data_IF_109805738580
#
_entry.id   IF_109805738580
#
_cell.length_a   1.000
_cell.length_b   1.000
_cell.length_c   1.000
_cell.angle_alpha   90.00
_cell.angle_beta   90.00
_cell.angle_gamma   90.00
#
_symmetry.space_group_name_H-M   'P 1'
#
loop_
_entity.id
_entity.type
_entity.pdbx_description
1 polymer ?
#
# COMPACT_ATOMS: atom_id res chain seq x y z
N UNK A 1 -32.04 17.87 10.42
CA UNK A 1 -32.87 18.09 9.31
C UNK A 1 -32.65 17.38 7.70
N UNK A 2 -32.21 15.92 7.74
CA UNK A 2 -30.94 15.23 6.74
C UNK A 2 -31.98 14.18 7.29
N UNK A 3 -33.17 13.98 8.45
CA UNK A 3 -33.82 12.51 8.41
C UNK A 3 -35.50 12.81 7.83
N UNK A 4 -35.75 13.92 6.89
CA UNK A 4 -36.69 13.69 6.08
C UNK A 4 -37.30 13.72 4.50
N UNK A 5 -36.02 13.15 4.14
CA UNK A 5 -36.17 13.64 2.75
C UNK A 5 -36.22 11.90 1.95
N UNK A 6 -36.13 10.50 2.47
CA UNK A 6 -36.00 9.68 1.93
C UNK A 6 -37.13 8.40 2.55
N UNK A 7 -38.57 8.42 2.38
CA UNK A 7 -39.31 7.48 2.35
C UNK A 7 -38.59 6.19 0.98
N UNK A 8 -38.47 5.01 1.39
CA UNK A 8 -38.01 4.07 0.35
C UNK A 8 -39.29 3.18 0.74
N UNK A 9 -40.40 2.65 0.15
CA UNK A 9 -40.85 1.96 0.97
C UNK A 9 -40.60 0.75 0.69
N UNK A 10 -40.75 0.11 2.03
CA UNK A 10 -41.26 -1.10 2.51
C UNK A 10 -42.29 -1.62 2.21
N UNK A 11 -42.85 -2.38 1.31
CA UNK A 11 -44.33 -2.71 0.99
C UNK A 11 -44.76 -3.78 2.34
N UNK A 12 -45.95 -2.96 2.53
CA UNK A 12 -47.29 -3.79 3.03
C UNK A 12 -48.47 -2.86 3.40
N UNK A 13 -49.81 -3.60 2.58
CA UNK A 13 -50.81 -2.78 3.18
C UNK A 13 -51.69 -1.55 2.78
N UNK A 14 -52.47 -1.54 1.16
CA UNK A 14 -53.10 -0.07 0.91
C UNK A 14 -53.73 0.52 1.45
N UNK A 15 -54.01 1.63 1.29
CA UNK A 15 -54.95 2.53 0.49
C UNK A 15 -54.21 3.68 -0.70
N UNK A 16 -55.37 4.11 -1.92
CA UNK A 16 -54.91 5.51 -2.12
C UNK A 16 -55.14 6.61 -2.60
N UNK A 17 -54.61 7.55 -2.17
CA UNK A 17 -54.83 9.02 -2.06
C UNK A 17 -53.66 9.74 -2.78
N UNK A 18 -54.15 10.25 -3.68
CA UNK A 18 -53.50 11.61 -4.11
C UNK A 18 -52.09 11.80 -4.94
N UNK A 19 -51.91 12.03 -5.69
CA UNK A 19 -50.79 12.51 -7.18
C UNK A 19 -50.26 13.77 -6.05
N UNK A 20 -48.98 13.59 -6.03
CA UNK A 20 -48.08 14.21 -5.13
C UNK A 20 -46.40 13.98 -5.31
N UNK A 21 -45.80 13.46 -6.49
CA UNK A 21 -44.64 12.89 -6.07
C UNK A 21 -43.63 13.79 -5.85
N UNK A 22 -43.33 14.88 -5.08
CA UNK A 22 -42.87 15.51 -4.66
C UNK A 22 -41.91 15.23 -3.10
N UNK A 23 -40.91 14.66 -3.58
CA UNK A 23 -39.69 14.07 -2.45
C UNK A 23 -38.53 12.95 -2.87
N UNK A 24 -39.18 12.14 -3.62
CA UNK A 24 -38.00 10.95 -3.36
C UNK A 24 -37.16 11.53 -4.71
N UNK A 25 -35.83 11.05 -4.28
CA UNK A 25 -34.49 11.13 -4.93
C UNK A 25 -34.33 9.94 -5.52
N UNK A 26 -34.00 10.48 -6.92
CA UNK A 26 -33.30 9.46 -7.60
C UNK A 26 -32.70 8.50 -7.15
N UNK A 27 -32.81 7.15 -7.47
CA UNK A 27 -31.70 5.85 -6.69
C UNK A 27 -30.06 6.14 -6.75
N UNK A 28 -29.86 6.55 -8.22
CA UNK A 28 -28.70 7.16 -8.89
C UNK A 28 -28.22 8.05 -8.24
N UNK A 29 -29.22 9.66 -8.08
CA UNK A 29 -28.30 10.27 -7.21
C UNK A 29 -28.31 10.34 -5.64
N UNK A 30 -29.08 9.78 -5.19
CA UNK A 30 -29.13 9.33 -3.76
C UNK A 30 -27.17 8.09 -3.91
N UNK A 31 -27.42 7.13 -4.45
CA UNK A 31 -26.20 6.46 -4.17
C UNK A 31 -24.69 7.67 -4.26
N UNK A 32 -24.80 8.20 -5.89
CA UNK A 32 -23.65 9.71 -5.49
C UNK A 32 -23.70 10.48 -4.45
N UNK A 33 -24.69 11.18 -3.84
CA UNK A 33 -24.77 11.58 -2.15
C UNK A 33 -23.88 10.85 -1.27
N UNK A 34 -24.64 9.51 -1.34
CA UNK A 34 -23.68 8.58 0.09
C UNK A 34 -22.18 8.50 -0.20
N UNK A 35 -21.63 8.41 -1.63
CA UNK A 35 -20.13 8.10 -1.75
C UNK A 35 -19.55 9.12 -1.38
N UNK A 36 -19.99 10.72 -1.32
CA UNK A 36 -19.34 11.59 -0.75
C UNK A 36 -19.40 11.97 0.77
N UNK A 37 -20.08 11.21 1.63
CA UNK A 37 -20.15 10.85 3.01
C UNK A 37 -19.23 10.53 2.99
N UNK A 38 -18.70 10.64 4.41
CA UNK A 38 -17.02 10.42 5.42
C UNK A 38 -17.84 9.06 5.91
N UNK A 39 -16.70 8.03 5.93
CA UNK A 39 -16.94 6.37 6.36
C UNK A 39 -17.68 6.62 7.79
N UNK A 40 -17.35 7.09 8.76
CA UNK A 40 -18.03 7.54 9.72
C UNK A 40 -19.48 7.85 9.42
N UNK A 41 -19.97 8.66 8.93
CA UNK A 41 -21.43 9.13 8.62
C UNK A 41 -22.14 7.97 8.50
N UNK A 42 -21.53 6.90 6.98
CA UNK A 42 -22.20 6.08 6.38
C UNK A 42 -22.29 4.49 7.38
N UNK A 43 -21.65 4.84 8.24
CA UNK A 43 -21.52 3.43 9.64
C UNK A 43 -22.97 4.00 10.37
N UNK A 44 -23.22 5.52 10.88
CA UNK A 44 -24.35 5.59 11.46
C UNK A 44 -25.73 5.66 10.50
N UNK A 45 -25.76 6.36 9.35
CA UNK A 45 -26.86 5.88 8.52
C UNK A 45 -27.57 4.24 8.38
N UNK A 46 -26.50 3.52 8.11
CA UNK A 46 -26.76 2.03 8.75
C UNK A 46 -28.18 1.72 9.35
N UNK A 47 -28.06 2.50 10.65
CA UNK A 47 -29.28 2.81 11.91
C UNK A 47 -30.67 3.42 11.67
N UNK A 48 -30.90 3.94 10.46
CA UNK A 48 -31.75 5.13 9.88
C UNK A 48 -32.87 3.59 9.58
N UNK A 49 -32.75 3.09 8.30
CA UNK A 49 -33.39 2.03 7.59
C UNK A 49 -32.40 0.92 7.37
N UNK A 50 -33.92 -0.45 7.00
CA UNK A 50 -32.57 -1.60 6.30
C UNK A 50 -32.38 -1.44 5.04
N UNK A 51 -32.57 -0.09 4.02
CA UNK A 51 -31.98 -0.35 2.68
C UNK A 51 -30.96 0.05 3.01
N UNK A 52 -30.84 1.47 3.31
CA UNK A 52 -29.46 2.58 3.71
C UNK A 52 -28.88 1.03 4.18
N UNK A 53 -29.14 0.10 5.04
CA UNK A 53 -27.83 -0.50 5.79
C UNK A 53 -27.58 -1.70 4.85
N UNK A 54 -28.33 -2.04 3.75
CA UNK A 54 -28.03 -2.98 2.60
C UNK A 54 -26.85 -2.26 1.65
N UNK A 55 -27.49 -0.98 1.43
CA UNK A 55 -26.72 -0.13 0.37
C UNK A 55 -25.55 0.06 0.67
N UNK A 56 -25.34 0.63 2.38
CA UNK A 56 -23.97 0.44 2.59
C UNK A 56 -22.72 -0.19 3.39
N UNK A 57 -23.48 -1.11 2.85
CA UNK A 57 -22.81 -2.49 3.39
C UNK A 57 -22.93 -3.19 2.72
N UNK A 58 -22.74 -3.21 1.21
CA UNK A 58 -22.54 -3.82 -0.45
C UNK A 58 -21.40 -3.03 0.16
N UNK A 59 -20.50 -4.44 -0.71
CA UNK A 59 -19.23 -4.39 -1.57
C UNK A 59 -19.10 -3.83 -2.55
N UNK A 60 -19.46 -3.54 -3.56
CA UNK A 60 -19.88 -2.39 -4.86
C UNK A 60 -20.02 -1.46 -4.27
N UNK A 61 -20.74 -0.66 -3.08
CA UNK A 61 -20.83 0.73 -2.64
C UNK A 61 -19.01 0.83 -1.91
N UNK A 62 -18.98 -0.22 -1.32
CA UNK A 62 -17.82 -0.40 -0.17
C UNK A 62 -16.64 0.29 -1.22
N UNK A 63 -16.13 -0.27 -2.39
CA UNK A 63 -14.92 -0.34 -3.48
C UNK A 63 -15.61 1.30 -4.14
N UNK A 64 -16.93 1.66 -4.25
CA UNK A 64 -17.02 2.88 -5.15
C UNK A 64 -16.54 3.99 -4.07
N UNK A 65 -16.69 3.78 -2.80
CA UNK A 65 -16.53 4.74 -1.91
C UNK A 65 -15.26 4.44 -2.01
N UNK A 66 -14.25 3.65 -1.34
CA UNK A 66 -12.63 4.16 -1.29
C UNK A 66 -12.06 5.10 -2.40
N UNK A 67 -12.39 4.23 -3.86
CA UNK A 67 -12.18 4.60 -4.73
C UNK A 67 -12.12 6.53 -4.83
N UNK A 68 -13.35 6.86 -4.30
CA UNK A 68 -13.93 8.62 -4.36
C UNK A 68 -13.56 8.89 -2.73
N UNK A 69 -13.08 8.43 -1.99
CA UNK A 69 -12.31 8.43 -0.70
C UNK A 69 -11.12 7.91 -0.08
N UNK A 70 -9.95 8.44 -1.55
CA UNK A 70 -8.95 7.63 -1.07
C UNK A 70 -8.21 7.86 0.52
N UNK A 71 -7.96 7.19 1.15
CA UNK A 71 -7.19 6.91 2.45
C UNK A 71 -5.63 7.19 2.25
N UNK A 72 -4.98 7.23 3.23
CA UNK A 72 -3.46 7.40 3.83
C UNK A 72 -3.54 7.24 5.02
N UNK A 73 -2.58 5.88 5.07
CA UNK A 73 -2.14 5.86 6.22
C UNK A 73 -0.20 6.37 6.62
N UNK A 74 -0.23 6.86 7.51
CA UNK A 74 1.05 7.47 7.80
C UNK A 74 1.55 7.35 9.46
N UNK A 75 2.78 7.56 9.60
CA UNK A 75 3.59 7.27 10.70
C UNK A 75 4.24 8.55 11.04
N UNK A 76 4.11 9.15 12.20
CA UNK A 76 4.62 10.85 12.61
C UNK A 76 5.90 10.60 13.84
N UNK A 77 6.60 11.62 13.14
CA UNK A 77 8.02 11.32 13.53
C UNK A 77 7.90 12.06 15.33
N UNK A 78 6.93 12.80 15.50
CA UNK A 78 7.47 13.57 17.37
C UNK A 78 6.18 12.50 18.00
N UNK A 79 5.49 11.92 17.39
CA UNK A 79 4.76 10.60 18.15
C UNK A 79 4.98 9.32 17.49
N UNK A 80 6.11 8.66 17.54
CA UNK A 80 6.46 6.97 16.77
C UNK A 80 5.51 5.87 17.16
N UNK A 81 4.86 6.30 18.12
CA UNK A 81 3.44 4.55 18.53
C UNK A 81 2.56 5.55 18.02
N UNK A 82 2.06 6.32 17.29
CA UNK A 82 0.93 6.56 16.64
C UNK A 82 0.93 6.43 15.07
N UNK A 83 -0.27 5.97 14.52
CA UNK A 83 -0.54 5.55 13.16
C UNK A 83 -1.98 6.09 12.83
N UNK A 84 -1.50 7.16 11.48
CA UNK A 84 -2.91 7.97 10.96
C UNK A 84 -3.45 7.23 9.79
N UNK A 85 -4.67 7.35 10.21
CA UNK A 85 -5.35 7.30 9.03
C UNK A 85 -6.05 8.40 8.58
N UNK A 86 -5.81 9.11 7.22
CA UNK A 86 -6.18 10.04 7.13
C UNK A 86 -6.98 10.30 5.54
N UNK A 87 -8.36 10.69 5.25
CA UNK A 87 -9.11 11.09 4.31
C UNK A 87 -8.40 12.15 3.69
N UNK A 88 -8.02 11.85 2.32
CA UNK A 88 -7.53 13.07 1.35
C UNK A 88 -8.29 13.90 0.62
N UNK A 89 -9.53 13.29 0.90
CA UNK A 89 -10.48 14.49 0.35
C UNK A 89 -10.69 15.69 1.48
N UNK A 90 -11.35 14.71 2.56
CA UNK A 90 -11.78 16.17 3.41
C UNK A 90 -10.64 16.13 4.45
N UNK A 91 -9.30 15.64 4.31
CA UNK A 91 -7.85 16.32 4.86
C UNK A 91 -8.33 16.34 6.63
N UNK A 92 -8.74 15.15 6.89
CA UNK A 92 -8.98 14.77 8.63
C UNK A 92 -8.41 13.52 8.61
N UNK A 93 -8.24 13.34 9.94
CA UNK A 93 -7.85 11.41 10.79
C UNK A 93 -8.62 10.59 10.78
N UNK A 94 -9.36 10.25 10.40
CA UNK A 94 -10.29 9.23 10.35
C UNK A 94 -10.18 7.72 11.42
N UNK A 95 -9.36 7.83 11.70
CA UNK A 95 -8.58 6.77 12.71
C UNK A 95 -6.81 6.64 13.51
N UNK A 96 -7.16 7.08 14.66
CA UNK A 96 -5.44 7.05 15.46
C UNK A 96 -5.66 5.14 15.61
N UNK A 97 -4.12 4.76 15.55
CA UNK A 97 -3.79 3.29 15.79
C UNK A 97 -2.81 3.20 16.60
N UNK A 98 -2.47 3.23 18.15
CA UNK A 98 -1.26 2.77 18.68
C UNK A 98 -1.14 1.67 18.22
N UNK A 99 0.49 1.85 18.21
CA UNK A 99 1.60 1.02 17.46
C UNK A 99 2.30 0.41 18.45
N UNK A 100 2.88 -1.05 18.89
CA UNK A 100 3.44 -1.43 20.19
C UNK A 100 5.24 -0.93 20.24
N UNK A 101 5.42 -0.32 18.95
CA UNK A 101 7.01 0.47 19.03
C UNK A 101 7.10 1.54 18.08
N UNK A 102 8.25 2.10 18.20
CA UNK A 102 8.26 3.39 17.11
C UNK A 102 8.37 2.45 15.69
N UNK A 103 7.68 3.14 14.63
CA UNK A 103 7.87 2.46 13.45
C UNK A 103 8.72 3.28 12.65
N UNK A 104 9.83 2.07 11.87
CA UNK A 104 10.42 2.73 10.55
C UNK A 104 10.07 3.15 9.68
N UNK A 105 9.56 2.27 9.04
CA UNK A 105 8.58 2.31 7.82
C UNK A 105 7.13 1.45 7.67
N UNK A 106 6.13 2.10 6.76
CA UNK A 106 4.88 0.47 6.70
C UNK A 106 4.35 0.44 5.47
N UNK A 107 4.03 -0.55 5.69
CA UNK A 107 3.70 -1.58 3.48
C UNK A 107 1.85 -1.43 3.82
N UNK A 108 1.38 -1.16 2.94
CA UNK A 108 -0.11 -1.68 3.56
C UNK A 108 -0.32 -2.44 2.44
N UNK A 109 -1.36 -3.23 2.73
CA UNK A 109 -2.55 -4.01 1.00
C UNK A 109 -4.01 -4.45 1.70
N UNK A 110 -4.36 -3.83 0.80
CA UNK A 110 -5.92 -3.22 1.40
C UNK A 110 -6.09 -3.07 2.48
N UNK A 111 -6.69 -3.93 3.49
CA UNK A 111 -6.86 -3.24 4.90
C UNK A 111 -5.53 -3.63 5.88
N UNK A 112 -4.39 -4.41 5.89
CA UNK A 112 -4.26 -4.75 6.32
C UNK A 112 -2.66 -3.68 6.30
N UNK A 113 -2.06 -3.25 7.63
CA UNK A 113 -0.98 -2.84 7.97
C UNK A 113 0.57 -3.08 8.32
N UNK A 114 1.21 -3.40 7.98
CA UNK A 114 2.64 -3.62 8.64
C UNK A 114 3.38 -2.75 8.80
N UNK A 115 3.74 -2.28 9.88
CA UNK A 115 4.95 -1.31 10.32
C UNK A 115 6.00 -2.23 11.13
N UNK A 116 6.92 -1.58 10.24
CA UNK A 116 8.67 -2.65 10.49
C UNK A 116 9.18 -1.39 11.76
N UNK A 117 9.96 -2.12 12.85
CA UNK A 117 10.44 -1.50 13.67
C UNK A 117 11.75 -1.30 13.00
N UNK A 118 12.60 -0.48 13.71
CA UNK A 118 14.18 0.33 13.73
C UNK A 118 14.62 -0.66 14.40
N UNK A 119 16.12 -0.56 13.60
CA UNK A 119 17.35 -1.87 14.47
C UNK A 119 17.43 -1.70 16.04
N UNK A 120 17.22 -0.92 16.40
CA UNK A 120 17.63 -0.70 18.14
C UNK A 120 16.76 -1.39 19.16
N UNK A 121 15.74 -1.66 19.13
CA UNK A 121 14.98 -2.02 20.30
C UNK A 121 15.18 -3.69 20.42
N UNK A 122 15.17 -4.19 19.15
CA UNK A 122 15.17 -6.19 18.99
C UNK A 122 15.64 -6.26 17.70
N UNK A 123 16.99 -5.92 16.88
CA UNK A 123 17.54 -6.80 16.13
C UNK A 123 16.68 -6.26 14.27
N UNK A 124 15.38 -5.60 14.70
CA UNK A 124 14.43 -5.45 13.59
C UNK A 124 13.10 -6.32 13.63
N UNK A 125 11.81 -5.70 13.57
CA UNK A 125 10.58 -6.67 13.69
C UNK A 125 9.49 -6.05 13.08
N UNK A 126 8.19 -6.54 12.77
CA UNK A 126 7.34 -5.93 12.33
C UNK A 126 5.77 -6.49 13.26
N UNK A 127 4.81 -5.53 13.14
CA UNK A 127 4.22 -5.95 13.16
C UNK A 127 2.72 -5.78 12.36
N UNK A 128 1.67 -6.48 12.23
CA UNK A 128 0.89 -6.24 11.38
C UNK A 128 -0.84 -5.84 12.01
N UNK A 129 -1.57 -4.77 11.48
CA UNK A 129 -2.85 -4.33 12.15
C UNK A 129 -3.24 -5.07 10.84
N UNK A 130 -5.02 -5.11 11.38
CA UNK A 130 -5.71 -4.75 10.33
C UNK A 130 -6.94 -3.52 11.27
N UNK A 131 -7.19 -3.11 9.85
CA UNK A 131 -7.51 -1.16 9.84
C UNK A 131 -9.14 -1.77 9.84
N UNK A 132 -10.04 -2.51 9.73
CA UNK A 132 -11.60 -2.93 9.94
C UNK A 132 -11.66 -3.58 11.19
N UNK A 133 -10.63 -4.12 12.20
CA UNK A 133 -10.88 -4.24 13.55
C UNK A 133 -11.14 -3.28 14.03
N UNK A 134 -12.01 -2.83 15.36
CA UNK A 134 -12.86 -1.80 15.89
C UNK A 134 -11.98 -1.50 16.93
N UNK A 135 -12.16 -0.06 18.12
CA UNK A 135 -11.25 0.09 18.84
C UNK A 135 -10.47 -1.15 20.08
N UNK A 136 -10.40 -2.12 19.53
CA UNK A 136 -9.36 -3.15 20.40
C UNK A 136 -8.27 -3.34 20.04
N UNK A 137 -7.40 -4.19 20.22
CA UNK A 137 -5.57 -4.38 19.68
C UNK A 137 -6.29 -4.59 18.17
N UNK A 138 -5.53 -3.77 17.15
CA UNK A 138 -5.52 -3.90 15.71
C UNK A 138 -4.45 -4.50 15.48
N UNK A 139 -3.17 -5.12 16.37
CA UNK A 139 -2.50 -5.79 15.78
C UNK A 139 -3.08 -7.24 16.41
N UNK A 140 -2.85 -8.05 14.30
CA UNK A 140 -2.95 -9.40 14.52
C UNK A 140 -1.56 -10.32 14.55
N UNK A 141 -0.80 -10.09 14.24
CA UNK A 141 0.61 -10.26 14.45
C UNK A 141 1.69 -9.49 14.89
N UNK A 142 2.06 -10.14 16.06
CA UNK A 142 3.75 -9.58 16.41
C UNK A 142 4.54 -10.68 15.80
N UNK A 143 5.42 -10.19 14.34
CA UNK A 143 5.89 -10.66 13.75
C UNK A 143 7.36 -10.98 14.10
N UNK A 144 7.79 -10.31 15.21
CA UNK A 144 9.06 -9.72 15.77
C UNK A 144 9.88 -11.24 16.16
N UNK A 145 10.99 -10.91 15.29
CA UNK A 145 11.78 -12.44 15.49
C UNK A 145 12.20 -13.17 17.05
N UNK A 146 11.80 -14.25 16.89
CA UNK A 146 12.51 -15.28 18.02
C UNK A 146 13.87 -15.78 17.74
N UNK A 147 14.89 -15.49 18.16
CA UNK A 147 16.26 -15.30 18.02
C UNK A 147 16.79 -16.49 17.50
N UNK A 148 16.07 -17.97 17.65
CA UNK A 148 16.42 -19.54 17.38
C UNK A 148 16.62 -19.81 15.81
N UNK A 149 16.49 -19.13 14.87
CA UNK A 149 16.69 -19.10 13.60
C UNK A 149 17.83 -18.83 12.83
N UNK A 150 19.02 -17.61 13.25
CA UNK A 150 19.81 -17.03 13.13
C UNK A 150 21.29 -17.59 14.17
N UNK A 151 20.79 -18.82 13.95
CA UNK A 151 22.61 -19.72 15.12
C UNK A 151 23.71 -19.57 14.84
N UNK A 152 24.38 -18.84 14.03
CA UNK A 152 25.41 -18.49 13.50
C UNK A 152 26.47 -17.43 13.06
N UNK A 153 25.17 -16.36 12.87
CA UNK A 153 25.25 -15.41 12.01
C UNK A 153 25.06 -14.15 12.54
N UNK A 154 25.44 -12.75 12.41
CA UNK A 154 25.05 -11.57 13.01
C UNK A 154 24.16 -10.97 11.97
N UNK A 155 22.91 -10.45 12.14
CA UNK A 155 22.14 -9.88 10.70
C UNK A 155 22.47 -8.79 10.98
N UNK A 156 23.05 -8.25 9.97
CA UNK A 156 23.95 -6.73 10.71
C UNK A 156 22.54 -5.71 9.48
N UNK A 157 21.60 -6.07 9.22
CA UNK A 157 20.45 -5.00 8.46
C UNK A 157 18.85 -5.82 8.86
N UNK A 158 18.30 -4.53 9.00
CA UNK A 158 16.52 -4.83 9.30
C UNK A 158 16.14 -5.89 8.15
N UNK A 159 15.47 -6.59 8.55
CA UNK A 159 14.93 -7.51 7.12
C UNK A 159 13.89 -6.40 6.28
N UNK A 160 14.06 -6.26 5.39
CA UNK A 160 13.29 -6.13 4.46
C UNK A 160 11.77 -6.91 4.04
N UNK A 161 10.42 -6.28 4.02
CA UNK A 161 9.56 -6.77 3.97
C UNK A 161 8.38 -6.39 2.42
N UNK A 162 7.55 -7.56 2.31
CA UNK A 162 6.31 -6.80 1.59
C UNK A 162 5.39 -7.92 1.94
N UNK A 163 4.15 -7.43 1.72
CA UNK A 163 2.57 -8.12 2.53
C UNK A 163 1.85 -7.80 1.19
N UNK A 164 1.15 -8.81 0.58
CA UNK A 164 0.45 -9.41 -0.27
C UNK A 164 -0.91 -9.96 -0.51
N UNK A 165 -1.75 -9.64 -0.75
CA UNK A 165 -3.37 -10.13 -0.79
C UNK A 165 -3.16 -11.51 -2.19
N UNK A 166 -3.33 -12.37 -2.04
CA UNK A 166 -3.54 -13.74 -2.91
C UNK A 166 -4.70 -13.84 -3.76
N UNK A 167 -5.30 -12.73 -4.75
CA UNK A 167 -6.68 -13.21 -5.10
C UNK A 167 -7.49 -14.65 -5.46
N UNK A 168 -6.90 -15.97 -5.70
CA UNK A 168 -6.86 -17.05 -5.79
C UNK A 168 -7.89 -17.38 -4.42
N UNK A 169 -7.30 -17.51 -3.40
CA UNK A 169 -7.76 -17.79 -1.78
C UNK A 169 -7.73 -16.92 -0.91
N UNK A 170 -8.12 -15.52 -1.25
CA UNK A 170 -8.13 -14.39 -0.23
C UNK A 170 -7.14 -14.66 1.04
N UNK A 171 -6.50 -15.27 0.94
CA UNK A 171 -5.31 -15.35 1.92
C UNK A 171 -4.45 -13.63 1.53
N UNK A 172 -3.84 -13.71 3.00
CA UNK A 172 -2.88 -12.33 3.15
C UNK A 172 -1.43 -13.36 3.33
N UNK A 173 -0.13 -12.44 2.52
CA UNK A 173 0.90 -13.34 2.61
C UNK A 173 1.56 -12.48 3.01
N UNK A 174 2.68 -12.73 3.78
CA UNK A 174 3.88 -11.34 4.08
C UNK A 174 5.53 -13.00 3.28
N UNK A 175 6.11 -11.75 2.80
CA UNK A 175 7.23 -12.28 2.42
C UNK A 175 8.24 -11.34 3.52
N UNK A 176 9.49 -12.03 3.57
CA UNK A 176 10.65 -11.49 4.54
C UNK A 176 11.72 -11.82 3.72
N UNK A 177 12.68 -10.62 3.39
CA UNK A 177 13.87 -10.83 2.83
C UNK A 177 15.13 -10.66 3.89
N UNK A 178 16.16 -11.36 4.34
CA UNK A 178 16.97 -11.50 5.33
C UNK A 178 18.40 -11.38 4.40
N UNK A 179 19.12 -10.55 4.51
CA UNK A 179 20.49 -10.28 4.40
C UNK A 179 21.71 -10.52 5.45
N UNK A 180 22.32 -12.21 5.26
CA UNK A 180 23.19 -12.65 6.07
C UNK A 180 24.72 -12.45 5.70
N UNK A 181 25.59 -11.77 6.12
CA UNK A 181 26.97 -11.92 5.99
C UNK A 181 27.82 -12.77 6.71
N UNK A 182 28.47 -13.58 6.03
CA UNK A 182 29.71 -14.79 6.79
C UNK A 182 30.76 -13.70 7.54
N UNK A 183 31.01 -14.06 8.55
CA UNK A 183 31.83 -13.28 9.23
C UNK A 183 33.38 -14.38 8.93
N UNK A 184 33.58 -14.04 8.56
CA UNK A 184 35.25 -14.38 7.97
C UNK A 184 35.84 -13.50 7.22
N UNK A 185 38.06 -13.92 7.26
CA UNK A 185 38.55 -13.08 6.68
C UNK A 185 38.46 -12.92 5.68
N UNK A 186 38.80 -11.93 4.41
CA UNK A 186 39.17 -11.34 3.39
C UNK A 186 38.15 -11.67 2.12
N UNK A 187 36.73 -12.20 2.14
CA UNK A 187 35.90 -12.26 0.95
C UNK A 187 34.63 -11.33 1.35
N UNK A 188 35.10 -9.96 0.30
CA UNK A 188 34.12 -8.84 -0.06
C UNK A 188 32.98 -9.36 -0.67
N UNK A 189 32.51 -10.28 -0.64
CA UNK A 189 31.27 -10.94 -1.44
C UNK A 189 30.51 -12.06 -1.44
N UNK A 190 30.59 -12.61 -0.29
CA UNK A 190 29.85 -13.74 0.38
C UNK A 190 28.57 -12.93 1.18
N UNK A 191 27.53 -12.15 0.50
CA UNK A 191 26.23 -12.12 0.93
C UNK A 191 25.04 -12.91 0.66
N UNK A 192 24.68 -13.67 1.52
CA UNK A 192 23.77 -14.89 1.28
C UNK A 192 22.04 -14.01 1.74
N UNK A 193 21.23 -14.67 0.95
CA UNK A 193 20.32 -14.35 1.51
C UNK A 193 18.99 -15.25 1.65
N UNK A 194 18.02 -14.85 3.15
CA UNK A 194 17.33 -15.97 3.02
C UNK A 194 15.86 -15.40 3.16
N UNK A 195 15.15 -15.80 2.30
CA UNK A 195 13.68 -15.59 2.33
C UNK A 195 13.13 -16.40 2.47
N UNK A 196 11.47 -15.77 3.47
CA UNK A 196 10.59 -16.42 4.35
C UNK A 196 9.30 -15.98 3.71
N UNK A 197 8.32 -16.83 3.77
CA UNK A 197 6.82 -16.55 3.53
C UNK A 197 5.63 -16.87 4.60
N UNK A 198 4.90 -16.24 5.38
CA UNK A 198 4.26 -16.34 6.58
C UNK A 198 2.85 -16.19 5.65
N UNK A 199 1.69 -16.93 5.84
CA UNK A 199 0.66 -16.78 5.63
C UNK A 199 -0.42 -16.03 6.64
N UNK A 200 -1.26 -14.90 6.87
CA UNK A 200 -2.03 -14.09 8.08
C UNK A 200 -3.32 -14.94 8.13
N UNK A 201 -3.58 -14.89 9.31
CA UNK A 201 -4.73 -15.01 9.59
C UNK A 201 -5.79 -16.18 9.99
N UNK A 202 -4.69 -17.50 10.20
CA UNK A 202 -4.85 -18.71 10.04
C UNK A 202 -4.74 -19.06 11.61
N UNK A 203 -5.71 -19.70 11.95
CA UNK A 203 -5.46 -20.24 13.56
C UNK A 203 -4.87 -21.30 13.59
N UNK A 204 -4.30 -21.71 12.99
CA UNK A 204 -3.39 -23.13 13.18
C UNK A 204 -1.88 -22.89 12.82
N UNK A 205 -0.96 -21.67 11.88
CA UNK A 205 0.50 -22.20 10.99
C UNK A 205 0.48 -20.68 11.24
N UNK A 206 0.43 -19.52 11.96
CA UNK A 206 1.63 -17.86 11.61
C UNK A 206 2.83 -17.85 11.97
N UNK A 207 3.40 -19.05 11.50
CA UNK A 207 4.77 -19.48 11.38
C UNK A 207 5.33 -19.04 9.88
N UNK A 208 6.64 -18.24 10.44
CA UNK A 208 7.83 -18.52 8.81
C UNK A 208 8.11 -19.86 7.98
N UNK A 209 7.84 -19.88 7.05
CA UNK A 209 8.78 -21.24 6.43
C UNK A 209 9.46 -20.35 5.74
N UNK A 210 10.50 -21.14 5.02
CA UNK A 210 11.85 -20.80 3.98
C UNK A 210 10.92 -21.22 2.98
N UNK A 211 11.55 -19.96 1.79
CA UNK A 211 11.02 -20.39 0.61
C UNK A 211 12.44 -21.08 -0.37
N UNK A 212 12.23 -21.42 -1.03
CA UNK A 212 13.56 -22.19 -2.25
C UNK A 212 14.54 -20.61 -2.30
N UNK A 213 15.77 -20.96 -2.38
CA UNK A 213 16.56 -19.84 -2.89
C UNK A 213 16.07 -18.74 -4.37
N UNK A 214 16.24 -17.52 -3.94
CA UNK A 214 16.03 -16.68 -4.98
C UNK A 214 17.32 -17.03 -6.25
N UNK A 215 16.53 -17.03 -7.30
CA UNK A 215 17.52 -17.28 -8.52
C UNK A 215 18.72 -16.28 -9.03
N UNK A 216 18.69 -15.51 -8.02
CA UNK A 216 19.38 -13.73 -8.06
C UNK A 216 19.57 -13.21 -6.87
N UNK A 217 20.43 -12.01 -6.50
CA UNK A 217 20.11 -11.54 -5.26
C UNK A 217 18.96 -10.36 -5.70
N UNK A 218 18.79 -9.97 -4.25
CA UNK A 218 16.89 -9.38 -4.36
C UNK A 218 18.01 -8.20 -3.79
N UNK A 219 17.32 -6.81 -4.17
CA UNK A 219 17.36 -5.83 -3.18
C UNK A 219 16.10 -5.74 -2.33
N UNK A 220 16.27 -4.25 -1.14
CA UNK A 220 14.78 -3.98 -0.61
C UNK A 220 13.47 -3.67 -1.08
N UNK A 221 13.77 -3.01 -2.82
CA UNK A 221 12.51 -2.46 -3.45
C UNK A 221 11.94 -3.99 -3.84
N UNK A 222 10.61 -3.76 -3.47
CA UNK A 222 9.78 -4.72 -3.48
C UNK A 222 8.24 -4.27 -3.73
N UNK A 223 7.52 -5.33 -4.53
CA UNK A 223 6.00 -4.80 -4.13
C UNK A 223 4.88 -6.07 -4.92
N UNK A 224 3.77 -6.36 -4.37
CA UNK A 224 3.22 -7.35 -4.76
C UNK A 224 1.66 -6.72 -5.66
N UNK A 225 1.64 -6.91 -6.87
CA UNK A 225 0.91 -7.08 -7.96
C UNK A 225 0.22 -7.94 -8.16
N UNK A 226 -1.27 -8.36 -7.83
CA UNK A 226 -1.96 -9.26 -8.53
C UNK A 226 -1.79 -10.38 -7.76
N UNK A 227 -1.54 -10.74 -6.28
CA UNK A 227 -0.39 -11.76 -5.77
C UNK A 227 0.43 -12.38 -6.13
N UNK A 228 1.39 -11.59 -6.94
CA UNK A 228 3.04 -11.72 -7.77
C UNK A 228 3.72 -10.66 -6.41
N UNK A 229 4.68 -10.77 -5.78
CA UNK A 229 5.59 -10.15 -5.25
C UNK A 229 6.88 -10.15 -6.44
N UNK A 230 7.26 -8.40 -6.46
CA UNK A 230 8.17 -8.40 -7.33
C UNK A 230 9.28 -7.61 -6.81
N UNK A 231 10.78 -8.09 -7.46
CA UNK A 231 11.93 -7.55 -6.72
C UNK A 231 12.61 -7.13 -7.51
N UNK A 232 13.47 -5.74 -7.34
CA UNK A 232 15.09 -5.05 -8.15
C UNK A 232 15.84 -6.41 -7.77
N UNK A 233 16.43 -6.99 -8.52
CA UNK A 233 17.57 -7.26 -8.24
C UNK A 233 19.18 -6.62 -7.98
N UNK A 234 19.72 -6.83 -6.97
CA UNK A 234 20.63 -6.86 -6.20
C UNK A 234 22.07 -6.94 -6.90
N UNK A 235 22.73 -6.18 -8.12
CA UNK A 235 23.95 -5.89 -8.82
C UNK A 235 24.57 -5.01 -7.91
N UNK A 236 25.56 -5.58 -7.18
CA UNK A 236 26.50 -4.81 -6.13
C UNK A 236 27.10 -3.84 -6.22
N UNK A 237 27.00 -3.22 -8.01
CA UNK A 237 28.31 -2.17 -8.51
C UNK A 237 27.18 -1.65 -8.83
N UNK A 238 26.16 -1.53 -9.76
CA UNK A 238 25.14 -0.67 -10.19
C UNK A 238 23.36 -1.47 -10.12
N UNK A 239 22.80 0.14 -10.59
CA UNK A 239 21.37 0.03 -10.15
C UNK A 239 21.02 -0.92 -11.12
N UNK A 240 20.39 -2.08 -11.08
CA UNK A 240 19.47 -3.15 -12.45
C UNK A 240 18.20 -2.81 -12.40
N UNK A 241 17.60 -2.65 -13.47
CA UNK A 241 16.55 -2.40 -13.69
C UNK A 241 15.76 -4.15 -14.14
N UNK A 242 16.60 -5.07 -14.04
CA UNK A 242 15.90 -6.43 -13.88
C UNK A 242 15.26 -6.53 -12.76
N UNK A 243 14.51 -7.66 -12.94
CA UNK A 243 13.42 -7.84 -11.71
C UNK A 243 12.73 -9.29 -11.61
N UNK A 244 13.57 -9.92 -10.33
CA UNK A 244 12.36 -11.49 -9.93
C UNK A 244 11.56 -10.96 -9.78
N UNK A 245 10.73 -12.48 -9.54
CA UNK A 245 9.29 -12.41 -9.30
C UNK A 245 9.13 -13.70 -8.73
N UNK A 246 8.20 -13.47 -7.37
CA UNK A 246 7.86 -14.81 -6.73
C UNK A 246 6.23 -14.95 -6.68
N UNK A 247 5.71 -16.32 -6.92
CA UNK A 247 4.11 -16.43 -6.57
C UNK A 247 3.70 -16.51 -5.72
N UNK A 248 3.01 -15.50 -4.99
CA UNK A 248 2.58 -15.82 -3.56
C UNK A 248 1.33 -17.00 -3.45
N UNK A 249 0.64 -17.58 -4.61
CA UNK A 249 -0.05 -18.50 -4.05
C UNK A 249 0.41 -19.96 -3.90
N UNK A 250 1.44 -19.73 -5.14
CA UNK A 250 2.72 -21.08 -5.15
C UNK A 250 3.68 -21.44 -4.09
N UNK A 251 3.97 -20.37 -3.50
CA UNK A 251 5.31 -20.28 -2.34
C UNK A 251 6.43 -20.75 -3.55
N UNK A 252 6.38 -20.22 -4.95
CA UNK A 252 7.93 -20.65 -5.90
C UNK A 252 8.29 -19.29 -6.43
N UNK A 253 9.18 -19.20 -7.00
CA UNK A 253 9.95 -18.21 -7.60
C UNK A 253 9.26 -18.59 -9.01
N UNK A 254 9.38 -17.44 -9.84
CA UNK A 254 9.19 -17.50 -11.61
C UNK A 254 10.40 -17.42 -12.22
N UNK A 255 10.61 -18.68 -12.83
CA UNK A 255 11.71 -19.09 -13.75
C UNK A 255 12.06 -17.84 -14.51
N UNK A 256 11.67 -16.74 -15.35
CA UNK A 256 11.93 -15.52 -16.00
C UNK A 256 11.89 -14.39 -14.90
N UNK A 257 13.44 -13.82 -15.06
CA UNK A 257 13.97 -12.47 -14.56
C UNK A 257 13.40 -11.36 -15.81
N UNK A 258 12.86 -10.45 -15.57
CA UNK A 258 11.97 -9.43 -16.30
C UNK A 258 12.97 -8.20 -16.80
N UNK A 259 13.32 -7.93 -17.71
CA UNK A 259 14.50 -7.33 -18.15
C UNK A 259 13.24 -5.75 -18.07
N UNK A 260 14.22 -4.87 -17.52
CA UNK A 260 13.28 -3.26 -17.32
C UNK A 260 13.65 -2.61 -18.37
N UNK A 261 13.02 -1.33 -18.83
CA UNK A 261 12.92 -0.61 -19.76
C UNK A 261 14.09 0.49 -19.79
N UNK A 262 15.55 0.18 -18.85
CA UNK A 262 16.33 1.43 -19.19
C UNK A 262 17.53 0.55 -19.82
N UNK A 263 18.23 1.00 -20.90
CA UNK A 263 18.93 0.30 -21.68
C UNK A 263 20.69 0.50 -20.30
N UNK A 264 21.13 -0.22 -20.31
CA UNK A 264 23.00 -0.26 -19.73
C UNK A 264 23.62 1.06 -19.57
N UNK A 265 23.69 1.56 -20.73
CA UNK A 265 24.45 2.92 -21.20
C UNK A 265 23.88 4.59 -20.58
N UNK A 266 22.48 3.95 -20.41
CA UNK A 266 21.81 5.29 -19.52
C UNK A 266 20.97 5.11 -18.02
N UNK A 267 21.74 4.53 -17.31
CA UNK A 267 21.88 3.94 -15.87
C UNK A 267 22.06 4.57 -15.11
N UNK A 268 22.29 6.13 -14.80
CA UNK A 268 22.42 7.13 -14.21
C UNK A 268 20.88 7.32 -13.47
N UNK A 269 21.32 6.95 -11.98
CA UNK A 269 19.87 7.04 -11.44
C UNK A 269 19.08 6.03 -10.35
N UNK A 270 18.54 6.11 -9.77
CA UNK A 270 18.02 4.96 -8.78
C UNK A 270 16.18 4.01 -9.43
N UNK A 271 16.45 3.25 -9.40
CA UNK A 271 14.87 2.39 -9.55
C UNK A 271 13.73 2.01 -8.53
N UNK A 272 13.04 1.95 -8.81
CA UNK A 272 11.56 1.71 -7.52
C UNK A 272 10.76 0.93 -8.16
N UNK A 273 10.18 -0.03 -8.01
CA UNK A 273 8.85 -0.81 -8.08
C UNK A 273 7.82 -0.49 -7.49
N UNK A 274 7.05 0.00 -7.65
CA UNK A 274 5.60 0.72 -7.00
C UNK A 274 3.87 -0.08 -7.61
N UNK A 275 3.08 -0.64 -7.06
CA UNK A 275 2.32 -0.38 -7.91
C UNK A 275 1.35 0.72 -8.05
N UNK A 276 0.72 0.72 -9.30
CA UNK A 276 -0.29 2.37 -9.55
C UNK A 276 -1.37 1.40 -10.68
N UNK A 277 -2.62 1.61 -10.15
CA UNK A 277 -3.94 1.00 -10.92
C UNK A 277 -3.84 -0.13 -11.16
N UNK A 278 -3.30 -1.27 -10.44
CA UNK A 278 -3.12 -2.32 -10.40
C UNK A 278 -2.08 -3.22 -11.48
N UNK A 279 -1.23 -2.05 -12.30
CA UNK A 279 -0.12 -2.59 -12.86
C UNK A 279 1.14 -2.66 -12.15
N UNK A 280 2.54 -3.28 -12.61
CA UNK A 280 3.90 -2.75 -12.30
C UNK A 280 4.63 -1.92 -12.72
N UNK A 281 4.85 -0.75 -11.64
CA UNK A 281 5.09 0.22 -12.18
C UNK A 281 6.77 0.41 -12.09
N UNK A 282 7.63 0.44 -12.67
CA UNK A 282 9.03 0.91 -12.81
C UNK A 282 9.51 2.42 -12.32
N UNK A 283 9.45 2.84 -11.57
CA UNK A 283 10.10 4.39 -11.39
C UNK A 283 11.29 4.68 -11.62
N UNK A 284 12.28 5.30 -12.46
CA UNK A 284 13.46 5.52 -12.94
C UNK A 284 13.78 7.23 -12.42
N UNK A 285 14.35 7.24 -11.35
CA UNK A 285 14.84 8.32 -10.31
C UNK A 285 16.52 8.74 -10.93
N UNK A 286 16.30 9.79 -11.98
CA UNK A 286 17.15 10.67 -12.71
C UNK A 286 17.79 11.88 -11.91
N UNK A 287 18.32 11.77 -10.63
CA UNK A 287 18.88 12.68 -9.67
C UNK A 287 19.75 13.77 -10.18
N UNK A 288 20.72 13.81 -11.70
CA UNK A 288 21.38 14.15 -12.79
C UNK A 288 20.53 15.68 -12.72
N UNK A 289 19.21 14.75 -13.71
CA UNK A 289 18.65 15.84 -14.38
C UNK A 289 17.14 16.18 -13.53
N UNK A 290 17.11 15.83 -12.34
CA UNK A 290 16.02 15.81 -11.38
C UNK A 290 14.72 15.61 -12.12
N UNK A 291 14.89 14.53 -12.71
CA UNK A 291 13.33 13.70 -13.67
C UNK A 291 13.09 12.63 -13.41
N UNK A 292 11.98 12.38 -12.71
CA UNK A 292 11.52 10.88 -12.59
C UNK A 292 10.42 10.66 -14.07
N UNK A 293 10.92 8.67 -14.63
CA UNK A 293 10.20 8.41 -15.28
C UNK A 293 9.38 7.39 -14.52
N UNK A 294 7.98 7.28 -15.28
CA UNK A 294 6.98 5.85 -14.81
C UNK A 294 6.95 5.50 -15.78
N UNK A 295 7.35 3.86 -15.57
CA UNK A 295 7.18 3.12 -16.95
C UNK A 295 6.11 1.76 -16.48
N UNK A 296 4.99 1.64 -17.15
CA UNK A 296 4.41 0.89 -16.81
C UNK A 296 4.63 -0.84 -17.50
N UNK A 297 4.47 -1.81 -17.05
CA UNK A 297 4.40 -2.88 -17.27
C UNK A 297 2.89 -3.51 -18.40
N UNK A 298 3.15 -3.51 -19.76
CA UNK A 298 2.17 -4.19 -20.73
C UNK A 298 1.80 -5.60 -20.78
N UNK A 299 2.90 -5.95 -20.83
CA UNK A 299 3.24 -7.52 -21.19
C UNK A 299 4.23 -8.46 -20.41
N UNK A 300 3.57 -9.08 -18.75
CA UNK A 300 4.89 -9.56 -17.87
C UNK A 300 5.92 -10.86 -19.07
N UNK A 301 5.06 -11.17 -19.85
CA UNK A 301 5.62 -12.46 -20.20
C UNK A 301 6.92 -11.80 -21.66
N UNK A 302 7.11 -10.71 -21.95
CA UNK A 302 7.54 -10.34 -23.27
C UNK A 302 8.42 -9.37 -22.22
N UNK A 303 8.28 -8.78 -20.83
CA UNK A 303 8.90 -7.64 -20.67
C UNK A 303 8.95 -6.44 -21.51
N UNK A 304 8.07 -6.05 -21.86
CA UNK A 304 7.36 -5.35 -22.86
C UNK A 304 6.66 -3.79 -21.58
N UNK A 305 7.43 -2.79 -22.23
CA UNK A 305 7.49 -1.44 -20.84
C UNK A 305 7.07 -0.23 -22.00
N UNK A 306 5.95 0.81 -21.29
CA UNK A 306 6.16 1.98 -22.02
C UNK A 306 5.94 3.21 -20.91
N UNK A 307 6.48 4.09 -21.25
CA UNK A 307 7.05 5.35 -20.59
C UNK A 307 5.64 5.76 -20.65
N UNK A 308 4.94 6.11 -19.85
CA UNK A 308 3.86 6.98 -19.73
C UNK A 308 3.68 8.62 -19.24
N UNK A 309 4.94 8.48 -18.05
CA UNK A 309 4.89 10.22 -17.51
C UNK A 309 6.64 10.01 -17.26
N UNK A 310 7.03 10.99 -17.85
CA UNK A 310 7.85 11.64 -17.66
C UNK A 310 7.95 13.05 -16.74
N UNK A 311 8.40 13.35 -15.22
CA UNK A 311 8.15 14.36 -14.41
C UNK A 311 9.46 15.31 -14.18
N UNK A 312 9.81 16.82 -14.50
CA UNK A 312 11.10 17.25 -14.20
C UNK A 312 10.14 17.85 -12.47
N UNK A 313 11.25 17.46 -11.72
CA UNK A 313 11.06 18.83 -10.33
C UNK A 313 11.85 19.47 -9.83
N UNK A 314 11.75 20.15 -9.09
CA UNK A 314 12.10 21.43 -9.05
C UNK A 314 12.78 20.96 -7.35
N UNK A 315 13.95 20.70 -7.09
CA UNK A 315 14.65 20.72 -5.57
C UNK A 315 14.92 22.17 -4.77
N UNK A 316 15.03 22.53 -3.83
CA UNK A 316 15.32 23.74 -2.82
C UNK A 316 16.78 23.78 -2.57
N UNK A 317 17.92 24.39 -2.15
CA UNK A 317 19.12 24.67 -2.03
C UNK A 317 19.33 23.33 -0.50
N UNK A 318 18.76 23.10 0.32
CA UNK A 318 18.78 21.95 1.28
C UNK A 318 18.99 20.47 0.19
N UNK A 319 17.90 19.97 -0.61
CA UNK A 319 17.16 18.82 -0.84
C UNK A 319 18.03 18.67 -2.53
N UNK A 320 19.07 17.90 -2.51
CA UNK A 320 19.49 18.01 -4.57
C UNK A 320 19.17 16.69 -4.50
N UNK A 321 18.19 16.02 -4.32
CA UNK A 321 17.91 14.81 -4.98
C UNK A 321 16.17 14.08 -4.71
N UNK A 322 15.48 13.23 -5.81
CA UNK A 322 14.06 13.22 -5.77
C UNK A 322 13.76 11.63 -5.85
N UNK A 323 14.72 10.78 -4.47
CA UNK A 323 15.12 9.26 -4.92
C UNK A 323 13.68 8.92 -3.35
N UNK A 324 13.59 9.89 -2.75
CA UNK A 324 12.38 9.79 -1.78
C UNK A 324 10.83 9.88 -2.08
N UNK A 325 10.69 10.77 -3.38
CA UNK A 325 9.51 11.16 -3.60
C UNK A 325 9.07 9.75 -4.07
N UNK A 326 7.69 9.35 -4.02
CA UNK A 326 6.81 7.96 -4.36
C UNK A 326 5.63 8.64 -5.09
N UNK A 327 5.10 7.63 -6.19
CA UNK A 327 3.83 8.16 -6.29
C UNK A 327 3.16 6.52 -5.42
N UNK A 328 1.93 7.15 -5.34
CA UNK A 328 1.38 6.64 -4.43
C UNK A 328 -0.11 5.86 -4.65
N UNK A 329 -0.65 6.41 -6.04
CA UNK A 329 -2.09 6.01 -6.78
C UNK A 329 -2.04 6.62 -8.20
N UNK A 330 -3.21 6.65 -8.84
CA UNK A 330 -3.78 7.32 -9.98
C UNK A 330 -5.30 7.34 -9.55
N UNK A 331 -5.58 8.81 -9.35
CA UNK A 331 -7.12 8.78 -9.55
C UNK A 331 -7.99 8.79 -10.96
N UNK A 332 -9.19 8.18 -10.27
CA UNK A 332 -10.19 8.32 -11.53
C UNK A 332 -9.81 9.25 -12.66
N UNK A 333 -9.31 10.85 -12.78
CA UNK A 333 -9.20 11.82 -13.07
C UNK A 333 -7.83 11.75 -14.49
N UNK A 334 -6.81 10.54 -14.04
CA UNK A 334 -6.03 10.21 -14.29
C UNK A 334 -4.90 10.91 -13.96
N UNK A 335 -4.85 11.84 -13.15
CA UNK A 335 -3.83 12.70 -11.99
C UNK A 335 -3.01 11.52 -10.54
N UNK A 336 -1.93 12.05 -10.72
CA UNK A 336 -1.08 11.05 -10.22
C UNK A 336 -0.72 11.52 -8.77
N UNK A 337 -0.73 10.55 -7.50
CA UNK A 337 -0.73 11.51 -6.41
C UNK A 337 0.89 10.96 -5.90
N UNK A 338 1.48 11.85 -5.02
CA UNK A 338 2.81 11.44 -4.62
C UNK A 338 2.87 11.83 -3.42
N UNK A 339 3.90 11.20 -2.48
CA UNK A 339 4.61 11.47 -1.55
C UNK A 339 5.67 12.49 -1.94
N UNK A 340 5.77 13.66 -1.23
CA UNK A 340 6.70 14.17 -1.33
C UNK A 340 7.64 14.54 0.32
N UNK A 341 8.32 14.04 0.10
CA UNK A 341 8.72 13.76 1.87
C UNK A 341 9.47 15.33 2.27
N UNK A 342 10.20 16.04 1.39
CA UNK A 342 11.26 17.13 1.69
C UNK A 342 10.18 18.08 1.70
N UNK A 343 9.05 18.50 1.11
CA UNK A 343 8.05 19.33 1.28
C UNK A 343 7.34 18.96 2.08
N UNK A 344 7.42 17.87 3.20
CA UNK A 344 6.06 17.74 4.07
C UNK A 344 4.71 17.70 3.20
N UNK A 345 4.55 17.16 2.21
CA UNK A 345 2.90 17.16 1.02
C UNK A 345 3.16 15.76 0.79
N UNK A 346 1.60 15.56 0.46
CA UNK A 346 0.64 14.90 -0.57
C UNK A 346 0.64 15.33 -1.77
N UNK A 347 0.65 15.46 -2.89
CA UNK A 347 0.14 16.20 -3.94
C UNK A 347 -0.18 15.53 -5.13
N UNK A 348 -1.19 16.61 -5.98
CA UNK A 348 -1.02 15.07 -7.28
C UNK A 348 -0.74 15.91 -8.30
N UNK A 349 -0.34 15.31 -9.32
CA UNK A 349 0.46 15.42 -10.97
C UNK A 349 -0.73 14.92 -11.91
N UNK A 350 -0.92 16.39 -12.67
CA UNK A 350 -1.81 16.28 -13.84
C UNK A 350 -0.90 16.09 -15.05
N UNK A 351 -0.62 14.39 -15.67
CA UNK A 351 0.16 14.36 -17.12
C UNK A 351 -0.57 14.65 -18.20
N UNK A 352 -1.61 15.31 -18.17
CA UNK A 352 -1.78 15.95 -19.72
C UNK A 352 -1.73 17.54 -19.65
N UNK A 353 -1.88 18.06 -18.07
CA UNK A 353 -1.16 19.42 -18.25
C UNK A 353 0.16 19.84 -18.08
N UNK A 354 0.69 18.97 -17.25
CA UNK A 354 1.89 19.23 -16.22
C UNK A 354 1.65 19.92 -15.23
N UNK A 355 0.31 20.12 -14.93
CA UNK A 355 -0.31 20.77 -13.47
C UNK A 355 0.23 20.10 -12.27
N UNK A 356 0.94 20.63 -11.10
CA UNK A 356 0.61 19.72 -9.37
C UNK A 356 -0.12 21.01 -8.93
N UNK A 357 -1.01 20.36 -7.72
CA UNK A 357 -1.93 20.73 -6.90
C UNK A 357 -1.44 19.83 -5.42
N UNK A 358 -0.98 21.09 -4.13
CA UNK A 358 -0.72 20.63 -2.76
C UNK A 358 -2.47 19.65 -2.60
N UNK A 359 -2.63 18.27 -1.99
CA UNK A 359 -3.80 18.19 -1.52
C UNK A 359 -4.03 18.30 0.18
N UNK A 360 -2.71 17.31 0.62
CA UNK A 360 -2.81 18.18 1.99
C UNK A 360 -1.04 17.82 2.43
N UNK A 361 -0.95 19.12 3.53
CA UNK A 361 -0.11 18.93 4.38
C UNK A 361 0.22 17.76 5.55
N UNK A 362 1.76 17.70 5.78
CA UNK A 362 1.96 16.01 6.50
C UNK A 362 2.64 16.55 7.06
N UNK A 363 3.40 17.91 7.12
CA UNK A 363 3.96 18.08 8.24
C UNK A 363 5.20 17.56 8.33
N UNK A 364 5.18 16.90 10.09
CA UNK A 364 6.06 15.93 10.76
C UNK A 364 6.03 14.27 10.36
N UNK A 365 5.35 13.67 9.30
CA UNK A 365 4.91 12.67 9.21
C UNK A 365 6.08 12.06 8.32
N UNK A 366 6.70 10.62 8.32
CA UNK A 366 8.20 10.64 7.45
C UNK A 366 7.39 9.12 6.75
N UNK A 367 6.47 8.21 7.33
CA UNK A 367 6.50 7.29 6.06
C UNK A 367 4.60 7.12 6.12
N UNK A 368 4.61 7.48 4.55
CA UNK A 368 2.92 7.09 4.03
C UNK A 368 2.64 5.92 3.23
N UNK A 369 1.87 5.16 3.29
CA UNK A 369 1.02 4.70 2.46
C UNK A 369 -0.24 4.82 2.16
N UNK A 370 -0.77 3.98 0.86
CA UNK A 370 -1.94 4.36 0.62
C UNK A 370 -2.95 3.24 1.01
N UNK A 371 -4.10 3.00 1.47
CA UNK A 371 -4.87 1.86 2.25
C UNK A 371 -5.84 2.25 1.09
N UNK A 372 -6.13 1.01 0.27
CA UNK A 372 -6.50 0.39 -0.82
C UNK A 372 -7.82 -0.03 -0.31
N UNK A 373 -8.37 -0.67 1.16
CA UNK A 373 -9.34 -1.08 1.74
C UNK A 373 -10.50 -0.36 1.57
N UNK A 374 -11.93 -0.61 2.82
CA UNK A 374 -12.48 0.56 2.59
C UNK A 374 -12.99 0.28 4.43
N UNK A 375 -12.94 1.04 4.87
CA UNK A 375 -13.38 1.96 6.11
C UNK A 375 -15.09 1.37 6.36
N UNK A 376 -15.61 0.79 5.70
CA UNK A 376 -17.27 0.42 5.54
C UNK A 376 -17.64 -1.01 5.85
N UNK A 377 -16.49 -1.68 5.09
CA UNK A 377 -16.30 -3.47 5.79
C UNK A 377 -16.06 -3.66 6.99
N UNK A 378 -17.34 -4.40 7.49
CA UNK A 378 -16.61 -4.50 8.91
C UNK A 378 -16.29 -5.88 9.17
N UNK A 379 -14.95 -5.81 9.03
CA UNK A 379 -14.13 -7.49 9.15
C UNK A 379 -13.69 -8.03 8.74
N UNK A 380 -12.64 -9.45 8.70
CA UNK A 380 -12.11 -10.15 7.46
C UNK A 380 -13.23 -11.28 8.40
N UNK A 381 -14.45 -11.96 8.12
CA UNK A 381 -14.74 -13.08 8.58
C UNK A 381 -13.81 -13.98 8.98
N UNK A 382 -13.02 -13.50 9.85
CA UNK A 382 -12.22 -15.08 9.95
C UNK A 382 -13.05 -16.13 10.53
N UNK A 383 -13.51 -16.86 9.60
CA UNK A 383 -14.38 -17.87 10.20
C UNK A 383 -13.69 -19.62 11.06
#
# INVERSE_FOLDING_TARGET
>A
MLAAIVKIDDDDDARPLADGNYGVLPADVLYDILLRLPANHLCRLRLVCRSWRSLTSDPLFAKDHSRRRPHVIALRQQRQDELHVIDLRDRIIVKTIHIPQPGAYLLAELDLVCVVYPHFVAWGGACVLDLQQGTGSATIADITVDHQVLRSSFPLMVPSYTLGHVPSTGEYKMFRLCDVFIAGYQAVNSKQQICHVMTLGSTADGRWRETPDPPVLLASSMVVVSGVAYFLVDHYQYCSDSIASFDLAKEEWRSTILQGPVQPSTKDGMFRLVELADCLVMVHHNNKDLIMDLWYIEDTSKSLWTKRCSIRWTTNADFQSIWHITPLMVTDGGRIVFWVPERGVIGAYDPKTSCWINLVRMGDYFAVAMHQGSLLCSGLKVY
#
